data_IF_907836656840
#
_entry.id   IF_907836656840
#
_cell.length_a   1.000
_cell.length_b   1.000
_cell.length_c   1.000
_cell.angle_alpha   90.00
_cell.angle_beta   90.00
_cell.angle_gamma   90.00
#
_symmetry.space_group_name_H-M   'P 1'
#
loop_
_entity.id
_entity.type
_entity.pdbx_description
1 polymer ?
#
# COMPACT_ATOMS: atom_id res chain seq x y z
N UNK A 1 -25.25 -31.36 15.44
CA UNK A 1 -24.51 -31.04 14.09
C UNK A 1 -22.97 -30.20 14.14
N UNK A 2 -22.18 -30.80 14.34
CA UNK A 2 -20.50 -30.96 14.42
C UNK A 2 -20.46 -29.59 13.26
N UNK A 3 -19.95 -28.45 13.55
CA UNK A 3 -19.18 -27.17 12.61
C UNK A 3 -17.81 -27.73 12.23
N UNK A 4 -17.53 -28.49 11.25
CA UNK A 4 -16.23 -28.83 10.90
C UNK A 4 -15.81 -27.45 10.53
N UNK A 5 -14.98 -26.31 11.45
CA UNK A 5 -14.11 -25.62 10.39
C UNK A 5 -12.60 -26.11 9.93
N UNK A 6 -13.14 -26.37 8.57
CA UNK A 6 -11.58 -26.90 7.84
C UNK A 6 -10.74 -25.30 7.90
N UNK A 7 -10.46 -25.26 8.84
CA UNK A 7 -9.42 -24.30 9.13
C UNK A 7 -7.95 -24.57 8.24
N UNK A 8 -8.08 -25.35 6.89
CA UNK A 8 -6.59 -25.38 6.24
C UNK A 8 -5.61 -23.87 6.82
N UNK A 9 -4.71 -24.13 8.13
CA UNK A 9 -3.71 -23.32 8.00
C UNK A 9 -2.91 -23.46 6.75
N UNK A 10 -3.13 -22.26 6.15
CA UNK A 10 -2.17 -22.31 5.37
C UNK A 10 -1.06 -21.27 5.89
N UNK A 11 0.14 -22.16 6.82
CA UNK A 11 1.01 -21.35 7.00
C UNK A 11 2.15 -20.78 6.98
N UNK A 12 1.36 -20.63 5.02
CA UNK A 12 2.30 -19.20 4.55
C UNK A 12 2.26 -17.70 5.00
N UNK A 13 3.47 -17.15 4.74
CA UNK A 13 3.04 -15.49 4.40
C UNK A 13 2.15 -15.52 3.32
N UNK A 14 1.03 -14.48 3.42
CA UNK A 14 0.25 -14.18 2.12
C UNK A 14 1.12 -13.53 1.09
N UNK A 15 0.95 -13.92 -0.04
CA UNK A 15 1.30 -13.89 -1.41
C UNK A 15 1.72 -12.71 -1.19
N UNK A 16 2.57 -11.43 -1.55
CA UNK A 16 2.45 -10.27 -1.33
C UNK A 16 2.19 -9.55 -2.37
N UNK A 17 0.59 -9.59 -2.51
CA UNK A 17 -0.33 -8.24 -3.41
C UNK A 17 0.11 -7.42 -3.46
N UNK A 18 0.25 -7.08 -4.78
CA UNK A 18 0.99 -5.44 -4.87
C UNK A 18 -0.12 -4.20 -4.38
N UNK A 19 0.20 -3.84 -3.56
CA UNK A 19 -0.55 -2.64 -3.21
C UNK A 19 -0.31 -1.65 -3.79
N UNK A 20 -1.37 -0.27 -4.10
CA UNK A 20 -1.44 0.81 -4.54
C UNK A 20 -1.39 1.94 -2.87
N UNK A 21 0.20 2.45 -2.63
CA UNK A 21 0.47 3.48 -1.49
C UNK A 21 -0.80 4.69 -2.24
N UNK A 22 -2.17 5.04 -0.92
CA UNK A 22 -2.41 5.77 -0.82
C UNK A 22 -2.03 7.83 -0.79
N UNK A 23 -0.51 7.35 -0.48
CA UNK A 23 -0.03 8.72 -0.51
C UNK A 23 0.58 9.01 -1.81
N UNK A 24 0.71 8.04 -2.69
CA UNK A 24 0.98 8.02 -4.16
C UNK A 24 -0.16 8.53 -4.85
N UNK A 25 -1.31 8.25 -4.45
CA UNK A 25 -2.63 8.64 -4.95
C UNK A 25 -2.74 10.11 -4.53
N UNK A 26 -2.42 10.75 -3.65
CA UNK A 26 -2.48 12.34 -3.23
C UNK A 26 -1.43 13.32 -4.11
N UNK A 27 -0.54 12.22 -5.00
CA UNK A 27 0.77 13.16 -5.44
C UNK A 27 -0.14 14.07 -6.49
N UNK A 28 -0.34 15.09 -6.66
CA UNK A 28 -0.73 16.04 -7.80
C UNK A 28 0.25 15.81 -9.07
N UNK A 29 1.89 15.35 -8.77
CA UNK A 29 2.71 14.95 -9.80
C UNK A 29 2.64 13.66 -10.52
N UNK A 30 2.22 12.77 -9.89
CA UNK A 30 2.03 11.02 -10.00
C UNK A 30 0.89 11.27 -11.07
N UNK A 31 -0.04 11.97 -10.08
CA UNK A 31 -1.37 11.88 -10.98
C UNK A 31 -1.59 12.42 -12.48
N UNK A 32 -0.98 13.41 -12.55
CA UNK A 32 -0.97 14.36 -13.71
C UNK A 32 -0.21 13.31 -15.09
N UNK A 33 0.83 12.46 -14.41
CA UNK A 33 1.46 11.81 -15.28
C UNK A 33 0.41 10.47 -15.77
N UNK A 34 -0.03 9.88 -15.05
CA UNK A 34 -1.04 8.89 -15.42
C UNK A 34 -2.01 9.15 -15.96
N UNK A 35 -2.77 10.42 -15.72
CA UNK A 35 -3.46 10.83 -16.57
C UNK A 35 -3.46 10.80 -18.04
N UNK A 36 -1.82 11.12 -17.90
CA UNK A 36 -1.29 11.74 -19.73
C UNK A 36 -1.02 9.76 -20.30
N UNK A 37 -0.87 8.95 -19.43
CA UNK A 37 -0.65 7.55 -19.71
C UNK A 37 -2.24 7.70 -20.27
N UNK A 38 -3.54 7.62 -19.83
CA UNK A 38 -4.80 6.71 -19.71
C UNK A 38 -4.99 7.68 -20.87
N UNK A 39 -4.72 9.06 -21.39
CA UNK A 39 -5.19 9.82 -22.48
C UNK A 39 -4.32 9.22 -24.05
N UNK A 40 -3.29 8.85 -23.76
CA UNK A 40 -2.47 7.90 -24.78
C UNK A 40 -3.16 6.33 -25.15
N UNK A 41 -3.33 5.79 -24.13
CA UNK A 41 -3.97 4.66 -24.19
C UNK A 41 -5.27 4.50 -25.19
N UNK A 42 -5.88 6.26 -25.33
CA UNK A 42 -7.34 6.15 -25.56
C UNK A 42 -7.04 7.01 -26.83
N UNK A 43 -6.25 7.44 -26.74
CA UNK A 43 -5.88 8.08 -28.63
C UNK A 43 -4.64 6.78 -29.54
N UNK A 44 -4.34 6.03 -28.88
CA UNK A 44 -3.77 4.39 -30.00
C UNK A 44 -5.18 3.47 -30.22
N UNK A 45 -6.49 4.05 -29.89
CA UNK A 45 -7.73 3.22 -30.26
C UNK A 45 -8.30 3.42 -31.14
N UNK A 46 -7.85 3.83 -32.47
CA UNK A 46 -8.45 4.07 -34.30
C UNK A 46 -8.75 3.07 -34.62
N UNK A 47 -8.72 1.62 -33.51
CA UNK A 47 -9.29 0.79 -34.51
C UNK A 47 -10.65 0.08 -34.02
N UNK A 48 -11.58 0.30 -35.13
CA UNK A 48 -13.23 0.08 -35.15
C UNK A 48 -13.68 -1.41 -33.97
N UNK A 49 -13.18 -2.08 -33.88
CA UNK A 49 -13.43 -3.33 -33.48
C UNK A 49 -13.08 -3.40 -31.66
N UNK A 50 -12.53 -2.13 -30.88
CA UNK A 50 -11.77 -2.76 -29.56
C UNK A 50 -12.92 -2.70 -28.56
N UNK A 51 -13.69 -3.66 -28.04
CA UNK A 51 -14.54 -3.52 -26.77
C UNK A 51 -14.30 -2.69 -25.61
N UNK A 52 -15.02 -2.47 -24.59
CA UNK A 52 -14.22 -1.77 -23.37
C UNK A 52 -13.48 -2.52 -22.70
N UNK A 53 -13.70 -3.82 -22.48
CA UNK A 53 -13.26 -4.95 -21.46
C UNK A 53 -12.18 -5.29 -22.23
N UNK A 54 -11.60 -5.20 -23.29
CA UNK A 54 -10.04 -5.50 -24.45
C UNK A 54 -9.51 -4.27 -23.75
N UNK A 55 -10.00 -3.20 -23.88
CA UNK A 55 -9.48 -1.70 -23.28
C UNK A 55 -8.42 -1.93 -22.06
N UNK A 56 -9.75 -2.20 -21.32
CA UNK A 56 -9.06 -2.66 -20.08
C UNK A 56 -8.45 -3.27 -19.47
N UNK A 57 -8.39 -4.28 -20.10
CA UNK A 57 -7.58 -5.62 -19.81
C UNK A 57 -5.84 -5.36 -20.41
N UNK A 58 -6.11 -4.30 -21.57
CA UNK A 58 -4.92 -3.56 -21.91
C UNK A 58 -3.99 -2.71 -21.01
N UNK A 59 -5.08 -1.72 -20.82
CA UNK A 59 -4.94 -0.93 -19.67
C UNK A 59 -4.31 -0.94 -18.61
N UNK A 60 -4.87 -1.43 -17.58
CA UNK A 60 -4.37 -2.15 -16.15
C UNK A 60 -3.47 -2.79 -16.25
N UNK A 61 -2.64 -3.30 -17.09
CA UNK A 61 -1.01 -3.89 -16.44
C UNK A 61 -0.52 -2.53 -16.71
N UNK A 62 -0.25 -1.84 -17.95
CA UNK A 62 0.40 -0.94 -18.40
C UNK A 62 0.75 0.28 -17.17
N UNK A 63 -1.06 0.92 -16.73
CA UNK A 63 -0.86 1.71 -15.58
C UNK A 63 -0.75 0.86 -14.46
N UNK A 64 -0.73 0.16 -13.93
CA UNK A 64 -0.24 -0.86 -12.88
C UNK A 64 1.74 -0.77 -13.06
N UNK A 65 2.04 -1.12 -14.35
CA UNK A 65 3.32 -1.13 -14.81
C UNK A 65 4.26 0.19 -13.92
N UNK A 66 3.45 1.43 -14.43
CA UNK A 66 3.98 2.68 -14.21
C UNK A 66 3.64 3.18 -12.58
N UNK A 67 2.60 2.76 -12.28
CA UNK A 67 2.14 2.64 -10.61
C UNK A 67 3.72 2.39 -9.70
N UNK A 68 3.72 0.98 -10.36
CA UNK A 68 4.85 0.86 -9.29
C UNK A 68 6.47 1.27 -9.91
N UNK A 69 6.93 1.80 -11.27
CA UNK A 69 7.75 2.69 -11.17
C UNK A 69 8.00 3.30 -11.03
N UNK A 70 6.85 4.15 -10.38
CA UNK A 70 6.66 6.03 -10.08
C UNK A 70 7.07 5.30 -8.07
N UNK A 71 6.33 4.67 -8.20
CA UNK A 71 6.45 3.99 -6.70
C UNK A 71 8.05 3.91 -5.50
N UNK A 72 8.92 2.61 -7.01
CA UNK A 72 10.28 2.69 -6.75
C UNK A 72 11.15 4.02 -6.84
N UNK A 73 10.54 4.92 -7.67
CA UNK A 73 11.53 6.25 -7.76
C UNK A 73 11.17 7.28 -6.81
N UNK A 74 9.99 7.12 -5.69
CA UNK A 74 9.82 7.68 -4.77
C UNK A 74 10.15 7.73 -3.62
N UNK A 75 10.42 6.17 -3.57
CA UNK A 75 11.42 5.33 -2.17
C UNK A 75 13.23 5.52 -2.97
N UNK A 76 13.36 5.70 -3.92
CA UNK A 76 14.86 5.99 -4.18
C UNK A 76 14.92 7.35 -3.82
N UNK A 77 13.74 8.66 -4.10
CA UNK A 77 14.37 9.80 -3.89
C UNK A 77 14.27 9.87 -2.27
N UNK A 78 13.30 9.06 -0.99
CA UNK A 78 13.57 9.47 -0.06
C UNK A 78 15.08 9.17 0.33
N UNK A 79 15.40 8.04 -0.26
CA UNK A 79 16.25 7.01 0.52
C UNK A 79 17.52 7.94 0.64
N UNK A 80 17.69 9.01 -0.91
CA UNK A 80 18.50 9.88 -1.24
C UNK A 80 18.77 10.76 -0.08
N UNK A 81 16.92 11.39 -0.17
CA UNK A 81 17.23 12.50 1.45
C UNK A 81 17.37 12.18 2.48
N UNK A 82 17.24 10.87 3.37
CA UNK A 82 17.22 10.20 4.24
C UNK A 82 19.35 10.31 4.40
N UNK A 83 19.22 10.05 3.41
CA UNK A 83 21.51 9.68 3.05
C UNK A 83 21.96 10.83 3.16
N UNK A 84 21.42 12.44 2.72
CA UNK A 84 22.03 13.39 2.57
C UNK A 84 21.61 14.22 3.98
N UNK A 85 20.68 14.05 4.49
CA UNK A 85 20.74 14.49 5.83
C UNK A 85 21.67 13.90 7.06
N UNK A 86 21.45 12.14 6.54
CA UNK A 86 22.40 11.87 7.56
C UNK A 86 24.08 12.01 7.50
N UNK A 87 24.08 12.78 5.81
CA UNK A 87 25.92 12.91 5.76
C UNK A 87 25.63 14.21 6.92
N UNK A 88 24.85 15.25 6.18
CA UNK A 88 24.51 16.46 7.01
C UNK A 88 24.77 16.45 8.14
N UNK A 89 23.99 15.09 9.28
CA UNK A 89 24.50 15.45 10.82
C UNK A 89 25.32 15.28 11.31
N UNK A 90 26.62 13.96 10.43
CA UNK A 90 27.33 13.78 11.09
C UNK A 90 28.48 14.90 11.27
N UNK A 91 27.86 15.80 9.68
CA UNK A 91 29.52 17.34 9.58
C UNK A 91 29.16 17.94 10.79
N UNK A 92 27.28 18.20 10.97
CA UNK A 92 27.36 19.31 12.36
C UNK A 92 27.71 18.97 13.27
N UNK A 93 27.48 17.22 13.46
CA UNK A 93 28.16 16.75 15.10
C UNK A 93 29.94 16.39 15.41
N UNK A 94 30.58 16.68 13.99
CA UNK A 94 31.97 16.76 13.93
C UNK A 94 32.19 18.47 14.80
N UNK A 95 31.74 19.20 14.27
CA UNK A 95 31.80 21.07 14.52
C UNK A 95 31.45 21.30 15.84
N UNK A 96 30.19 20.73 15.81
CA UNK A 96 29.89 20.94 17.57
C UNK A 96 30.75 20.29 18.22
N UNK A 97 31.73 18.83 17.81
CA UNK A 97 32.39 18.39 18.84
C UNK A 97 33.75 19.30 18.62
N UNK A 98 34.14 20.04 18.08
CA UNK A 98 35.46 20.73 17.92
C UNK A 98 35.39 22.20 18.16
N UNK A 99 34.38 22.72 17.83
CA UNK A 99 33.62 24.15 18.19
C UNK A 99 31.98 23.98 18.75
N UNK A 100 32.06 23.83 20.22
CA UNK A 100 30.66 23.87 20.75
C UNK A 100 29.85 24.85 20.62
N UNK A 101 28.86 25.41 19.64
CA UNK A 101 27.80 26.18 20.00
C UNK A 101 26.60 26.06 19.82
N UNK A 102 25.77 26.68 20.68
CA UNK A 102 23.97 26.60 20.57
C UNK A 102 23.13 26.69 19.47
N UNK A 103 23.66 27.52 18.61
CA UNK A 103 22.79 27.53 17.19
C UNK A 103 22.92 26.12 16.72
N UNK A 104 24.13 25.73 16.52
CA UNK A 104 24.23 24.15 15.50
C UNK A 104 24.03 23.39 16.82
N UNK A 105 23.79 23.31 17.96
CA UNK A 105 23.18 22.07 18.80
C UNK A 105 21.43 21.86 18.63
N UNK A 106 20.91 23.10 18.04
CA UNK A 106 19.48 23.00 17.33
C UNK A 106 19.38 22.86 16.10
N UNK A 107 20.28 23.21 15.23
CA UNK A 107 19.99 22.46 13.49
C UNK A 107 20.62 21.34 13.18
N UNK A 108 21.44 20.66 14.76
CA UNK A 108 21.23 18.91 14.95
C UNK A 108 19.87 18.41 15.08
N UNK A 109 19.22 19.18 16.28
CA UNK A 109 18.17 18.79 16.17
C UNK A 109 17.15 18.63 15.27
N UNK A 110 16.77 19.73 14.63
CA UNK A 110 15.87 20.14 13.65
C UNK A 110 16.46 18.85 12.85
N UNK A 111 17.81 18.37 12.37
CA UNK A 111 17.95 17.77 10.89
C UNK A 111 17.40 16.23 11.71
N UNK A 112 17.90 15.79 13.12
CA UNK A 112 17.46 14.92 13.75
C UNK A 112 15.81 14.70 14.08
N UNK A 113 15.19 15.94 13.43
CA UNK A 113 13.26 15.70 13.80
C UNK A 113 13.07 15.94 12.28
N UNK A 114 13.36 15.79 11.93
CA UNK A 114 13.43 15.79 10.13
C UNK A 114 13.73 14.09 9.74
N UNK A 115 14.79 13.68 9.62
CA UNK A 115 14.83 11.91 9.82
C UNK A 115 13.92 11.43 10.20
N UNK A 116 13.87 11.66 11.78
CA UNK A 116 12.66 10.93 12.11
C UNK A 116 11.13 10.84 12.00
N UNK A 117 10.92 12.48 11.21
CA UNK A 117 9.59 12.15 10.44
C UNK A 117 9.38 11.34 9.58
N UNK A 118 10.54 11.71 8.37
CA UNK A 118 10.56 10.70 7.15
C UNK A 118 10.38 9.38 7.35
N UNK A 119 11.19 8.81 8.52
CA UNK A 119 11.16 7.38 9.12
C UNK A 119 9.42 6.88 10.18
N UNK A 120 9.07 7.91 10.31
CA UNK A 120 7.98 8.07 11.12
C UNK A 120 6.75 7.56 9.74
N UNK A 121 6.58 8.68 9.15
CA UNK A 121 5.79 8.24 8.08
C UNK A 121 5.66 6.86 7.15
N UNK A 122 6.82 6.20 6.87
CA UNK A 122 7.22 4.90 6.26
C UNK A 122 6.41 4.04 7.53
N UNK A 123 7.02 4.09 9.16
CA UNK A 123 6.40 3.38 9.40
C UNK A 123 4.84 3.34 9.85
N UNK A 124 4.58 4.46 9.83
CA UNK A 124 2.77 4.57 9.95
C UNK A 124 2.22 3.86 9.19
N UNK A 125 3.17 4.09 7.76
CA UNK A 125 2.42 3.09 6.18
C UNK A 125 2.60 1.43 6.50
N UNK A 126 3.48 1.27 6.74
CA UNK A 126 3.38 -0.31 6.93
C UNK A 126 2.44 -0.85 8.03
N UNK A 127 2.15 -0.29 9.54
CA UNK A 127 1.36 -0.29 10.15
C UNK A 127 -0.08 -0.43 9.63
N UNK A 128 -0.31 0.75 8.92
CA UNK A 128 -1.77 0.60 7.71
C UNK A 128 -1.91 -0.72 6.97
N UNK A 129 -0.93 -1.02 6.03
CA UNK A 129 -0.77 -2.05 5.25
C UNK A 129 -1.10 -3.26 6.19
N UNK A 130 -0.17 -3.47 7.20
CA UNK A 130 -0.42 -4.69 7.89
C UNK A 130 -1.96 -4.71 8.42
N UNK A 131 -2.28 -3.87 9.26
CA UNK A 131 -3.88 -3.49 9.01
C UNK A 131 -4.94 -4.29 8.45
N UNK A 132 -4.85 -3.57 7.15
CA UNK A 132 -5.37 -3.88 6.05
C UNK A 132 -5.56 -4.82 5.51
N UNK A 133 -4.52 -5.56 5.85
CA UNK A 133 -4.43 -6.98 5.41
C UNK A 133 -4.75 -7.85 6.21
N UNK A 134 -4.98 -7.56 7.26
CA UNK A 134 -5.76 -8.30 8.95
C UNK A 134 -7.12 -8.17 9.10
N UNK A 135 -7.35 -7.55 8.71
CA UNK A 135 -9.10 -7.13 8.01
C UNK A 135 -9.50 -7.78 6.92
N UNK A 136 -8.72 -7.71 5.32
CA UNK A 136 -8.99 -8.67 4.70
C UNK A 136 -9.46 -10.10 5.30
N UNK A 137 -8.30 -10.58 6.02
CA UNK A 137 -8.15 -11.67 6.17
C UNK A 137 -9.43 -12.13 7.37
N UNK A 138 -9.99 -11.33 7.84
CA UNK A 138 -10.39 -11.37 8.86
C UNK A 138 -12.17 -11.39 8.00
N UNK A 139 -12.42 -10.49 7.25
CA UNK A 139 -13.55 -10.19 6.74
C UNK A 139 -13.60 -11.90 5.66
N UNK A 140 -12.72 -12.58 5.16
CA UNK A 140 -12.13 -13.58 4.43
C UNK A 140 -13.03 -14.88 4.66
N UNK A 141 -12.28 -15.29 6.64
CA UNK A 141 -12.50 -15.80 7.23
C UNK A 141 -14.60 -15.84 8.23
N UNK A 142 -14.53 -14.66 7.79
CA UNK A 142 -16.05 -14.66 8.42
C UNK A 142 -17.16 -15.10 7.23
N UNK A 143 -16.46 -14.82 6.08
CA UNK A 143 -17.34 -15.02 4.80
C UNK A 143 -17.44 -17.06 4.53
N UNK A 144 -16.43 -17.09 5.03
CA UNK A 144 -16.30 -18.61 5.30
C UNK A 144 -17.41 -19.01 6.35
N UNK A 145 -17.69 -18.57 7.42
CA UNK A 145 -18.27 -19.60 8.52
C UNK A 145 -19.42 -18.76 8.32
N UNK A 146 -19.95 -17.53 7.56
CA UNK A 146 -21.03 -16.95 7.17
C UNK A 146 -22.03 -18.03 6.83
N UNK A 147 -21.59 -18.33 5.23
CA UNK A 147 -21.89 -19.26 4.42
C UNK A 147 -22.65 -21.37 4.77
N UNK A 148 -21.66 -21.39 5.98
CA UNK A 148 -22.22 -22.79 6.53
C UNK A 148 -23.59 -22.60 7.68
N UNK A 149 -23.18 -21.15 8.33
CA UNK A 149 -23.96 -21.06 9.52
C UNK A 149 -25.88 -20.57 8.55
N UNK A 150 -25.54 -19.54 7.10
CA UNK A 150 -26.60 -19.43 6.79
C UNK A 150 -27.37 -21.07 6.34
N UNK A 151 -26.75 -22.04 5.52
CA UNK A 151 -27.13 -23.37 5.47
C UNK A 151 -27.45 -24.43 6.45
N UNK A 152 -27.03 -23.83 8.09
CA UNK A 152 -27.71 -24.30 8.86
C UNK A 152 -28.89 -23.50 9.28
N UNK A 153 -29.39 -22.63 9.46
CA UNK A 153 -30.32 -21.40 9.79
C UNK A 153 -31.74 -22.08 8.30
N UNK A 154 -31.10 -22.05 7.46
CA UNK A 154 -32.22 -22.50 6.22
C UNK A 154 -32.75 -23.76 6.21
N UNK A 155 -31.90 -24.92 6.80
CA UNK A 155 -32.40 -26.47 7.09
C UNK A 155 -33.23 -26.50 8.55
N UNK A 156 -32.76 -25.34 9.58
CA UNK A 156 -34.06 -25.64 10.80
C UNK A 156 -35.33 -24.79 9.83
N UNK A 157 -35.55 -23.89 9.61
CA UNK A 157 -36.67 -23.32 8.68
C UNK A 157 -37.63 -24.15 8.22
N UNK A 158 -36.95 -24.68 7.69
CA UNK A 158 -37.24 -25.88 6.49
C UNK A 158 -38.15 -27.25 7.18
N UNK A 159 -37.44 -27.36 8.58
CA UNK A 159 -37.53 -28.49 9.36
C UNK A 159 -38.93 -28.05 10.45
N UNK A 160 -38.93 -26.96 10.75
CA UNK A 160 -40.33 -26.52 11.42
C UNK A 160 -41.70 -26.12 10.66
N UNK A 161 -41.08 -25.94 9.47
CA UNK A 161 -42.61 -25.63 8.43
C UNK A 161 -42.82 -27.13 7.63
N UNK A 162 -42.79 -28.14 8.13
CA UNK A 162 -43.35 -29.57 7.86
C UNK A 162 -43.44 -30.35 9.39
N UNK A 163 -44.14 -29.75 10.63
CA UNK A 163 -44.70 -30.06 11.60
C UNK A 163 -45.78 -29.52 11.15
#
# INVERSE_FOLDING_TARGET
MKLEINHRKKSGKPPKTWRLKNTLLKNKWANRNIRKEIKKIMETKESENTTIQTLWDVAKPVLRGKYIALQAYFKKLEKVQVQNLTVHLKEQEREQQEHPKPSRRREIRKIRAEINNIETKETVEQINETKSCLLEKINKNCQTIDKPLARLLKKKKESTQTD
#
